data_IF_044795299317
#
_entry.id   IF_044795299317
#
_cell.length_a   1.000
_cell.length_b   1.000
_cell.length_c   1.000
_cell.angle_alpha   90.00
_cell.angle_beta   90.00
_cell.angle_gamma   90.00
#
_symmetry.space_group_name_H-M   'P 1'
#
loop_
_entity.id
_entity.type
_entity.pdbx_description
1 polymer ?
#
# COMPACT_ATOMS: atom_id res chain seq x y z
N UNK A 1 22.60 7.27 -8.44
CA UNK A 1 22.18 7.03 -7.59
C UNK A 1 21.92 8.39 -7.05
N UNK A 2 22.20 9.48 -6.93
CA UNK A 2 21.62 10.63 -5.65
C UNK A 2 20.70 11.26 -6.66
N UNK A 3 19.95 10.86 -7.88
CA UNK A 3 18.53 11.29 -8.49
C UNK A 3 17.67 10.60 -7.71
N UNK A 4 17.79 9.15 -7.54
CA UNK A 4 17.09 8.19 -6.68
C UNK A 4 16.42 8.85 -5.40
N UNK A 5 17.94 8.83 -4.73
CA UNK A 5 17.29 9.25 -3.13
C UNK A 5 16.59 11.14 -3.25
N UNK A 6 17.04 11.81 -3.94
CA UNK A 6 16.55 12.55 -4.27
C UNK A 6 14.36 12.67 -4.62
N UNK A 7 14.44 12.01 -5.75
CA UNK A 7 13.03 11.64 -5.48
C UNK A 7 12.40 10.60 -4.62
N UNK A 8 12.92 10.00 -3.78
CA UNK A 8 12.33 9.33 -2.58
C UNK A 8 11.91 10.52 -1.59
N UNK A 9 12.82 11.16 -0.99
CA UNK A 9 12.57 12.67 -0.30
C UNK A 9 11.70 13.52 -1.32
N UNK A 10 11.10 13.52 -2.09
CA UNK A 10 10.23 14.54 -3.32
C UNK A 10 9.49 13.28 -2.99
N UNK A 11 8.84 12.50 -3.13
CA UNK A 11 7.62 11.11 -2.63
C UNK A 11 7.35 11.49 -1.47
N UNK A 12 8.25 11.31 -0.57
CA UNK A 12 7.88 11.26 1.23
C UNK A 12 7.47 13.19 1.30
N UNK A 13 7.92 13.93 0.46
CA UNK A 13 6.95 15.29 0.88
C UNK A 13 5.64 15.47 -0.03
N UNK A 14 5.89 15.06 -0.72
CA UNK A 14 4.57 14.53 -1.85
C UNK A 14 3.10 13.82 -0.58
N UNK A 15 3.71 13.12 0.19
CA UNK A 15 2.82 12.39 0.55
C UNK A 15 2.32 12.90 1.63
N UNK A 16 3.74 13.66 2.41
CA UNK A 16 3.34 14.35 3.27
C UNK A 16 2.11 15.49 3.08
N UNK A 17 2.35 16.48 2.14
CA UNK A 17 1.44 17.14 1.62
C UNK A 17 0.31 16.95 1.32
N UNK A 18 0.03 15.95 1.17
CA UNK A 18 -1.60 15.14 0.29
C UNK A 18 -2.15 14.66 1.64
N UNK A 19 -1.76 14.60 2.79
CA UNK A 19 -2.23 13.98 3.51
C UNK A 19 -2.21 15.51 4.78
N UNK A 20 -1.66 16.10 4.51
CA UNK A 20 -2.00 17.46 5.23
C UNK A 20 -2.86 18.50 4.55
N UNK A 21 -3.16 18.70 3.53
CA UNK A 21 -4.14 19.36 2.44
C UNK A 21 -5.05 18.60 2.05
N UNK A 22 -5.35 17.17 2.27
CA UNK A 22 -6.25 16.45 2.28
C UNK A 22 -7.48 16.23 3.50
N UNK A 23 -8.30 15.38 3.74
CA UNK A 23 -9.63 15.59 4.63
C UNK A 23 -8.70 15.39 6.28
N UNK A 24 -7.38 14.67 6.24
CA UNK A 24 -6.82 14.53 7.88
C UNK A 24 -6.62 15.64 8.74
N UNK A 25 -6.18 16.62 8.00
CA UNK A 25 -5.79 17.84 8.28
C UNK A 25 -6.66 19.26 8.34
N UNK A 26 -6.07 19.77 7.14
CA UNK A 26 -6.72 21.00 6.51
C UNK A 26 -7.73 21.12 5.70
N UNK A 27 -8.38 19.42 5.36
CA UNK A 27 -9.39 19.64 4.33
C UNK A 27 -9.43 20.84 3.18
N UNK A 28 -8.64 21.13 3.07
CA UNK A 28 -8.71 22.52 1.59
C UNK A 28 -8.50 21.20 0.25
N UNK A 29 -8.26 20.40 0.24
CA UNK A 29 -8.48 19.03 -0.84
C UNK A 29 -9.68 18.25 -0.06
N UNK A 30 -10.93 18.33 -0.51
CA UNK A 30 -12.40 17.93 -0.63
C UNK A 30 -12.40 16.76 -1.36
N UNK A 31 -12.63 15.52 -1.39
CA UNK A 31 -13.21 14.47 -2.31
C UNK A 31 -14.37 14.43 -2.82
N UNK A 32 -14.83 14.06 -3.91
CA UNK A 32 -16.13 13.73 -4.52
C UNK A 32 -16.14 12.38 -4.20
N UNK A 33 -16.25 12.01 -2.68
CA UNK A 33 -17.08 10.94 -2.37
C UNK A 33 -18.03 10.73 -0.98
N UNK A 34 -18.80 9.70 -0.77
CA UNK A 34 -19.75 9.85 0.61
C UNK A 34 -19.05 10.14 2.07
N UNK A 35 -19.93 10.36 2.83
CA UNK A 35 -19.30 10.65 4.36
C UNK A 35 -18.34 9.73 4.92
N UNK A 36 -18.80 8.63 4.35
CA UNK A 36 -18.64 6.94 4.72
C UNK A 36 -16.81 6.95 3.99
N UNK A 37 -16.86 6.94 2.71
CA UNK A 37 -15.76 6.97 1.88
C UNK A 37 -14.52 7.95 2.50
N UNK A 38 -15.03 9.42 2.50
CA UNK A 38 -14.27 10.05 3.33
C UNK A 38 -13.56 9.44 4.38
N UNK A 39 -14.31 9.19 5.55
CA UNK A 39 -14.15 8.36 7.07
C UNK A 39 -12.73 7.71 6.34
N UNK A 40 -12.97 7.05 5.92
CA UNK A 40 -11.96 5.91 5.33
C UNK A 40 -10.93 6.52 5.03
N UNK A 41 -10.66 7.65 3.88
CA UNK A 41 -9.70 8.37 3.10
C UNK A 41 -8.91 8.86 4.21
N UNK A 42 -9.47 9.43 5.34
CA UNK A 42 -8.41 9.80 6.80
C UNK A 42 -7.64 9.20 7.16
N UNK A 43 -8.31 7.40 7.17
CA UNK A 43 -7.75 6.39 7.89
C UNK A 43 -6.66 5.93 7.19
N UNK A 44 -6.58 5.97 5.98
CA UNK A 44 -5.93 5.86 4.54
C UNK A 44 -4.60 6.68 4.70
N UNK A 45 -4.64 8.17 4.90
CA UNK A 45 -4.18 9.33 5.02
C UNK A 45 -3.00 9.38 6.53
N UNK A 46 -3.71 8.82 7.45
CA UNK A 46 -2.86 8.58 8.27
C UNK A 46 -2.00 7.37 8.29
N UNK A 47 -2.04 6.07 7.66
CA UNK A 47 -0.80 5.14 7.01
C UNK A 47 -0.35 5.80 6.06
N UNK A 48 -0.25 6.85 4.96
CA UNK A 48 0.66 7.33 4.45
C UNK A 48 1.36 8.27 5.40
N UNK A 49 0.55 8.81 6.54
CA UNK A 49 1.63 10.41 7.21
C UNK A 49 2.41 9.45 8.08
N UNK A 50 1.85 8.68 8.64
CA UNK A 50 2.77 8.35 9.78
C UNK A 50 3.84 6.60 9.45
N UNK A 51 3.76 5.93 8.25
CA UNK A 51 4.11 5.18 7.98
C UNK A 51 5.36 5.46 6.62
N UNK A 52 4.27 5.59 5.56
CA UNK A 52 4.61 5.55 4.11
C UNK A 52 5.76 6.70 4.15
N UNK A 53 5.64 7.85 4.32
CA UNK A 53 6.34 8.88 4.36
C UNK A 53 7.60 8.90 4.99
N UNK A 54 7.64 9.10 6.03
CA UNK A 54 8.45 8.17 6.47
C UNK A 54 9.36 7.35 6.22
N UNK A 55 8.97 6.24 5.55
CA UNK A 55 10.05 5.03 5.26
C UNK A 55 10.53 5.68 3.88
N UNK A 56 9.72 6.30 2.94
CA UNK A 56 10.15 6.70 1.80
C UNK A 56 11.76 7.68 2.34
N UNK A 57 11.10 8.73 3.09
CA UNK A 57 12.27 9.81 4.03
C UNK A 57 13.40 8.93 4.09
N UNK A 58 13.43 7.71 4.92
CA UNK A 58 14.65 6.88 5.39
C UNK A 58 15.15 6.31 4.18
N UNK A 59 14.36 6.01 2.99
CA UNK A 59 14.93 5.72 1.64
C UNK A 59 15.62 6.27 0.99
N UNK A 60 15.40 7.12 1.33
CA UNK A 60 15.66 8.90 0.22
C UNK A 60 17.41 9.43 0.94
N UNK A 61 17.09 9.06 2.20
CA UNK A 61 18.55 9.68 2.94
C UNK A 61 19.62 8.92 2.96
N UNK A 62 18.99 7.31 3.37
CA UNK A 62 20.18 6.22 2.54
C UNK A 62 20.31 5.92 1.35
N UNK A 63 19.38 6.05 0.89
CA UNK A 63 19.91 5.83 -0.55
C UNK A 63 21.01 7.35 -1.27
N UNK A 64 21.10 8.21 -0.91
CA UNK A 64 22.13 9.71 -0.81
C UNK A 64 23.30 9.21 -0.20
N UNK A 65 23.36 8.11 0.79
CA UNK A 65 24.17 7.96 1.92
C UNK A 65 24.95 6.69 0.99
N UNK A 66 24.63 6.32 -0.18
CA UNK A 66 24.93 5.24 -1.07
C UNK A 66 24.58 3.78 -0.16
N UNK A 67 24.00 3.80 0.78
CA UNK A 67 23.35 2.82 1.48
C UNK A 67 22.68 1.88 0.43
N UNK A 68 22.83 0.42 0.69
CA UNK A 68 22.54 -0.58 0.29
C UNK A 68 21.16 -0.87 0.44
N UNK A 69 20.49 -0.47 2.06
CA UNK A 69 19.13 -0.24 2.38
C UNK A 69 18.28 0.80 1.89
N UNK A 70 18.85 1.76 1.29
CA UNK A 70 18.00 2.93 0.50
C UNK A 70 17.42 2.17 -0.31
N UNK A 71 17.60 1.96 -1.67
CA UNK A 71 16.42 1.42 -2.63
C UNK A 71 15.83 -0.20 -2.29
N UNK A 72 16.15 -0.76 -1.10
CA UNK A 72 15.39 -2.01 -0.83
C UNK A 72 14.01 -1.19 -0.03
N UNK A 73 14.55 -0.33 0.76
CA UNK A 73 13.43 0.38 1.37
C UNK A 73 12.20 1.83 0.49
N UNK A 74 12.84 1.83 -0.53
CA UNK A 74 12.37 2.60 -1.34
C UNK A 74 10.89 2.35 -2.29
N UNK A 75 11.02 0.51 -2.70
CA UNK A 75 9.86 -0.13 -3.08
C UNK A 75 8.44 0.12 -2.31
N UNK A 76 8.74 -0.41 -0.54
CA UNK A 76 7.38 -0.29 -0.60
C UNK A 76 6.53 1.07 -0.69
N UNK A 77 6.83 2.28 -0.14
CA UNK A 77 6.15 3.79 0.03
C UNK A 77 5.82 4.15 -2.20
N UNK A 78 7.49 3.65 -2.68
CA UNK A 78 6.87 3.47 -3.86
C UNK A 78 5.90 2.72 -4.79
N UNK A 79 5.51 1.29 -4.52
CA UNK A 79 3.99 0.65 -5.04
C UNK A 79 2.60 1.39 -4.20
N UNK A 80 2.99 1.39 -3.04
CA UNK A 80 1.98 2.29 -2.48
C UNK A 80 1.28 3.46 -3.05
N UNK A 81 2.52 4.48 -3.27
CA UNK A 81 1.89 5.99 -3.86
C UNK A 81 1.55 5.62 -5.25
N UNK A 82 1.89 4.19 -6.02
CA UNK A 82 1.12 4.16 -7.57
C UNK A 82 -0.29 3.69 -7.17
N UNK A 83 -0.23 2.94 -6.26
CA UNK A 83 -1.71 2.15 -5.93
C UNK A 83 -2.31 3.46 -5.36
N UNK A 84 -2.46 3.75 -4.34
CA UNK A 84 -3.09 4.81 -3.22
C UNK A 84 -3.72 6.18 -4.16
N UNK A 85 -2.26 6.79 -4.81
CA UNK A 85 -3.23 8.04 -5.50
C UNK A 85 -3.83 8.07 -7.16
N UNK A 86 -3.35 6.48 -7.22
CA UNK A 86 -4.20 5.74 -8.58
C UNK A 86 -5.83 6.32 -8.00
N UNK A 87 -5.98 5.43 -6.57
CA UNK A 87 -7.46 5.63 -6.27
C UNK A 87 -8.05 6.83 -6.26
N UNK A 88 -6.99 7.66 -5.86
CA UNK A 88 -7.60 9.01 -5.36
C UNK A 88 -7.81 9.70 -6.37
N UNK A 89 -7.48 9.38 -7.73
CA UNK A 89 -7.85 9.97 -9.00
C UNK A 89 -8.83 9.71 -9.67
N UNK A 90 -8.81 7.76 -9.72
CA UNK A 90 -10.03 7.36 -10.36
C UNK A 90 -11.14 6.39 -9.65
N UNK A 91 -10.96 6.56 -8.40
CA UNK A 91 -11.77 6.26 -7.23
C UNK A 91 -13.26 7.37 -6.83
N UNK A 92 -13.00 8.71 -6.80
CA UNK A 92 -13.97 9.26 -6.42
C UNK A 92 -15.74 9.66 -7.68
N UNK A 93 -16.40 9.84 -7.40
CA UNK A 93 -18.07 9.66 -8.01
C UNK A 93 -18.10 11.29 -8.23
N UNK A 94 -17.24 12.51 -8.90
CA UNK A 94 -17.15 13.54 -9.96
C UNK A 94 -18.43 13.73 -9.71
N UNK A 95 -19.56 13.35 -10.03
CA UNK A 95 -20.77 13.92 -10.83
C UNK A 95 -21.72 13.71 -9.61
N UNK A 96 -21.31 13.42 -8.82
CA UNK A 96 -22.49 12.24 -7.74
C UNK A 96 -22.04 13.55 -5.99
N UNK A 97 -21.03 13.71 -5.58
CA UNK A 97 -20.80 14.80 -4.58
C UNK A 97 -19.97 15.97 -4.64
N UNK A 98 -19.78 17.02 -4.03
CA UNK A 98 -19.05 17.50 -4.19
C UNK A 98 -17.88 17.54 -3.88
N UNK A 99 -17.25 18.78 -4.53
CA UNK A 99 -15.37 18.29 -3.78
C UNK A 99 -14.77 19.08 -4.91
N UNK A 100 -13.48 19.23 -4.69
CA UNK A 100 -12.25 19.45 -5.73
C UNK A 100 -10.82 18.86 -5.56
N UNK A 101 -10.86 17.63 -5.76
CA UNK A 101 -9.95 16.75 -5.83
C UNK A 101 -8.99 16.81 -6.85
N UNK A 102 -9.60 17.11 -8.11
CA UNK A 102 -9.49 17.21 -9.19
C UNK A 102 -8.61 18.35 -9.76
N UNK A 103 -8.30 19.29 -8.74
CA UNK A 103 -7.21 20.35 -8.69
C UNK A 103 -5.82 19.93 -8.18
N UNK A 104 -6.10 19.03 -7.55
CA UNK A 104 -5.29 17.59 -6.80
C UNK A 104 -4.13 16.75 -7.73
N UNK A 105 -4.70 16.72 -9.17
CA UNK A 105 -4.45 15.73 -9.86
C UNK A 105 -2.84 15.98 -10.84
N UNK A 106 -2.16 17.21 -10.69
CA UNK A 106 -0.88 17.29 -10.89
C UNK A 106 -0.10 16.60 -9.34
N UNK A 107 -0.28 17.07 -8.41
CA UNK A 107 0.10 16.51 -7.54
C UNK A 107 -0.17 14.70 -7.57
N UNK A 108 -1.17 14.24 -7.48
CA UNK A 108 -1.39 12.78 -7.01
C UNK A 108 -0.74 11.95 -8.66
N UNK A 109 -0.59 12.88 -9.56
CA UNK A 109 -0.19 12.16 -11.27
C UNK A 109 1.82 12.14 -10.95
N UNK A 110 2.04 13.18 -10.27
CA UNK A 110 3.37 13.19 -9.82
C UNK A 110 3.85 12.38 -9.06
N UNK A 111 3.01 11.72 -7.80
CA UNK A 111 3.34 11.13 -6.92
C UNK A 111 3.46 9.47 -7.37
N UNK A 112 2.45 9.60 -8.41
CA UNK A 112 2.33 8.25 -8.97
C UNK A 112 3.15 7.94 -10.17
N UNK A 113 3.90 8.83 -10.57
CA UNK A 113 5.05 8.42 -11.73
C UNK A 113 6.15 8.59 -10.98
N UNK A 114 6.44 9.18 -10.03
CA UNK A 114 7.84 9.31 -9.47
C UNK A 114 7.91 7.35 -8.71
N UNK A 115 7.03 6.99 -8.12
CA UNK A 115 6.58 5.64 -7.66
C UNK A 115 6.87 4.83 -8.51
N UNK A 116 6.66 4.67 -9.93
CA UNK A 116 7.09 4.11 -11.02
C UNK A 116 8.25 4.15 -11.33
N UNK A 117 8.87 5.19 -11.46
CA UNK A 117 10.72 5.89 -11.35
C UNK A 117 11.36 5.09 -10.22
N UNK A 118 11.04 5.10 -9.23
CA UNK A 118 11.52 4.76 -8.25
C UNK A 118 11.70 2.89 -7.87
N UNK A 119 10.30 2.49 -8.40
CA UNK A 119 10.00 0.65 -8.74
C UNK A 119 11.03 0.16 -9.83
N UNK A 120 10.97 1.06 -10.56
CA UNK A 120 11.79 0.78 -11.52
C UNK A 120 13.41 0.81 -11.54
N UNK A 121 14.08 1.75 -10.85
CA UNK A 121 15.52 2.28 -10.71
C UNK A 121 15.85 0.76 -9.04
N UNK A 122 14.96 1.03 -8.35
CA UNK A 122 15.02 0.10 -7.33
C UNK A 122 15.95 -1.38 -7.63
N UNK A 123 14.85 -1.91 -8.46
CA UNK A 123 14.74 -3.38 -9.42
C UNK A 123 16.24 -3.95 -9.82
N UNK A 124 17.02 -2.97 -10.67
CA UNK A 124 17.99 -3.56 -10.81
C UNK A 124 19.16 -3.66 -9.54
N UNK A 125 19.07 -2.39 -9.07
CA UNK A 125 20.07 -2.30 -7.94
C UNK A 125 19.81 -3.45 -6.60
N UNK A 126 18.83 -4.01 -6.28
CA UNK A 126 18.82 -4.80 -5.22
C UNK A 126 18.76 -6.05 -5.75
N UNK A 127 18.87 -6.36 -7.22
CA UNK A 127 18.62 -7.47 -7.79
C UNK A 127 20.58 -7.74 -7.65
N UNK A 128 21.04 -6.93 -8.30
CA UNK A 128 22.72 -6.33 -8.47
C UNK A 128 23.11 -6.86 -6.92
N UNK A 129 22.76 -6.81 -5.88
CA UNK A 129 23.38 -6.82 -4.78
C UNK A 129 23.76 -8.35 -3.99
N UNK A 130 22.96 -8.93 -4.78
CA UNK A 130 23.25 -10.66 -4.77
C UNK A 130 22.58 -11.25 -3.24
N UNK A 131 21.68 -11.02 -3.05
CA UNK A 131 20.43 -10.51 -1.51
C UNK A 131 20.75 -12.09 -1.40
N UNK A 132 20.98 -12.65 -0.43
CA UNK A 132 21.07 -14.13 0.23
C UNK A 132 19.76 -14.46 0.29
N UNK A 133 19.83 -15.84 0.13
CA UNK A 133 18.46 -16.74 0.36
C UNK A 133 17.86 -17.01 1.49
N UNK A 134 16.98 -16.65 1.67
CA UNK A 134 15.89 -16.69 2.69
C UNK A 134 15.76 -17.92 3.98
N UNK A 135 15.97 -18.15 5.03
CA UNK A 135 16.23 -18.98 5.42
C UNK A 135 14.70 -19.87 5.54
N UNK A 136 15.10 -20.77 5.73
CA UNK A 136 13.32 -22.21 5.46
C UNK A 136 12.29 -21.33 6.23
N UNK A 137 12.58 -21.43 7.79
CA UNK A 137 11.58 -20.53 8.25
C UNK A 137 11.05 -19.33 7.91
N UNK A 138 11.80 -18.41 7.42
CA UNK A 138 11.76 -17.19 7.08
C UNK A 138 10.67 -17.18 5.88
N UNK A 139 11.24 -17.84 4.72
CA UNK A 139 10.86 -17.92 3.56
C UNK A 139 9.14 -19.04 3.81
N UNK A 140 8.97 -19.82 4.68
CA UNK A 140 7.74 -20.30 4.59
C UNK A 140 6.59 -19.37 5.24
N UNK A 141 7.49 -19.13 6.28
CA UNK A 141 6.47 -17.44 6.74
C UNK A 141 5.61 -16.44 5.98
N UNK A 142 7.29 -16.07 5.19
CA UNK A 142 6.44 -15.16 4.43
C UNK A 142 5.56 -15.51 3.12
N UNK A 143 5.70 -16.48 2.07
CA UNK A 143 4.96 -17.34 1.78
C UNK A 143 3.60 -17.61 2.13
N UNK A 144 3.59 -18.05 3.53
CA UNK A 144 2.27 -18.28 3.95
C UNK A 144 1.47 -16.25 4.60
N UNK A 145 2.32 -16.02 4.67
CA UNK A 145 1.41 -14.66 5.01
C UNK A 145 0.98 -13.28 3.81
N UNK A 146 1.76 -13.64 2.40
CA UNK A 146 1.33 -13.50 1.66
C UNK A 146 0.08 -14.13 0.92
N UNK A 147 -0.11 -15.73 1.46
CA UNK A 147 -0.99 -16.22 0.63
C UNK A 147 -2.21 -16.58 1.46
N UNK A 148 -2.34 -15.95 3.25
CA UNK A 148 -2.83 -15.83 3.77
C UNK A 148 -3.91 -14.50 3.61
N UNK A 149 -3.02 -13.18 3.50
CA UNK A 149 -3.34 -12.08 3.19
C UNK A 149 -4.09 -11.95 1.48
N UNK A 150 -3.56 -12.41 0.56
CA UNK A 150 -4.59 -12.83 -0.59
C UNK A 150 -5.55 -13.63 -0.24
N UNK A 151 -5.76 -14.63 -0.03
CA UNK A 151 -6.83 -15.12 0.45
C UNK A 151 -7.63 -14.34 0.78
N UNK A 152 -7.99 -14.07 2.04
CA UNK A 152 -8.46 -13.05 3.05
C UNK A 152 -9.45 -11.68 1.92
N UNK A 153 -8.52 -11.17 1.45
CA UNK A 153 -8.91 -10.43 0.40
C UNK A 153 -9.79 -10.52 -0.55
N UNK A 154 -8.91 -12.01 -1.70
CA UNK A 154 -9.74 -12.68 -2.52
C UNK A 154 -11.11 -12.95 -2.22
N UNK A 155 -11.14 -13.63 -0.46
CA UNK A 155 -12.55 -14.28 -0.08
C UNK A 155 -13.45 -13.04 0.14
N UNK A 156 -13.02 -11.39 0.67
CA UNK A 156 -13.65 -10.49 0.90
C UNK A 156 -14.19 -9.75 -0.08
N UNK A 157 -13.74 -10.04 -1.66
CA UNK A 157 -14.24 -8.85 -2.48
C UNK A 157 -14.83 -10.09 -3.61
N UNK A 158 -14.64 -11.12 -3.71
CA UNK A 158 -15.26 -12.04 -3.96
C UNK A 158 -16.53 -12.64 -3.66
N UNK A 159 -16.67 -12.37 -2.47
CA UNK A 159 -18.27 -12.55 -1.65
C UNK A 159 -19.41 -11.02 -1.95
N UNK A 160 -17.96 -9.86 -1.73
CA UNK A 160 -19.07 -8.91 -1.63
C UNK A 160 -19.18 -8.76 -2.89
N UNK A 161 -18.79 -8.90 -4.21
CA UNK A 161 -19.41 -9.33 -5.71
C UNK A 161 -20.44 -10.65 -5.94
N UNK A 162 -20.29 -11.23 -5.65
CA UNK A 162 -21.31 -12.12 -5.56
C UNK A 162 -22.81 -12.13 -4.63
N UNK A 163 -22.61 -11.26 -3.54
CA UNK A 163 -23.37 -10.82 -3.09
C UNK A 163 -24.46 -9.99 -3.81
N UNK A 164 -23.82 -8.69 -4.47
CA UNK A 164 -24.25 -7.79 -5.53
C UNK A 164 -25.03 -8.48 -7.02
N UNK A 165 -24.35 -9.66 -6.94
CA UNK A 165 -24.90 -10.20 -8.37
C UNK A 165 -25.97 -10.72 -8.15
N UNK A 166 -26.27 -11.05 -6.68
CA UNK A 166 -27.54 -12.17 -6.42
C UNK A 166 -28.76 -11.17 -5.87
N UNK A 167 -28.25 -9.65 -6.41
CA UNK A 167 -29.51 -8.52 -5.66
C UNK A 167 -29.37 -7.95 -4.06
N UNK A 168 -27.93 -8.41 -3.69
CA UNK A 168 -27.83 -8.47 -2.11
C UNK A 168 -26.91 -7.43 -1.94
N UNK A 169 -26.72 -6.26 -2.53
CA UNK A 169 -25.73 -5.05 -2.74
C UNK A 169 -25.04 -5.16 -0.97
N UNK A 170 -23.37 -4.87 -1.21
CA UNK A 170 -23.19 -4.80 0.20
C UNK A 170 -23.42 -3.21 0.75
N UNK A 171 -23.14 -2.80 1.69
CA UNK A 171 -23.09 -1.73 2.39
C UNK A 171 -22.27 -0.42 1.72
N UNK A 172 -22.91 0.57 1.53
CA UNK A 172 -21.63 1.90 0.64
C UNK A 172 -21.33 1.21 -0.53
N UNK A 173 -21.78 0.00 -1.60
CA UNK A 173 -21.88 0.04 -2.99
C UNK A 173 -22.97 1.09 -3.77
N UNK A 174 -23.99 1.26 -3.09
CA UNK A 174 -24.63 2.79 -3.56
C UNK A 174 -24.58 3.86 -3.87
N UNK A 175 -23.57 3.88 -2.53
CA UNK A 175 -23.18 5.41 -2.40
C UNK A 175 -21.57 5.70 -3.08
N UNK A 176 -20.87 4.94 -3.07
CA UNK A 176 -19.60 4.70 -4.03
C UNK A 176 -19.24 3.97 -5.28
N UNK A 177 -20.05 3.28 -5.76
CA UNK A 177 -20.09 2.01 -7.20
C UNK A 177 -18.76 2.33 -7.38
N UNK A 178 -17.82 3.65 -8.09
CA UNK A 178 -17.03 3.67 -8.96
C UNK A 178 -15.36 2.98 -7.85
N UNK A 179 -15.38 3.75 -6.89
CA UNK A 179 -14.09 3.11 -5.44
C UNK A 179 -14.78 1.66 -5.32
N UNK A 180 -16.28 1.31 -4.93
CA UNK A 180 -15.87 -0.70 -4.96
C UNK A 180 -15.42 -1.22 -5.92
N UNK A 181 -16.01 -0.91 -7.31
CA UNK A 181 -15.18 -1.66 -8.26
C UNK A 181 -13.86 -1.79 -9.02
N UNK A 182 -13.09 -0.08 -8.64
CA UNK A 182 -11.84 0.32 -8.76
C UNK A 182 -10.88 -1.33 -7.57
N UNK A 183 -10.93 -0.81 -6.44
CA UNK A 183 -10.34 -1.35 -5.18
C UNK A 183 -10.49 -2.65 -5.58
N UNK A 184 -11.37 -3.38 -6.39
CA UNK A 184 -11.61 -5.11 -6.15
C UNK A 184 -10.71 -4.90 -7.90
N UNK A 185 -11.32 -4.44 -8.39
CA UNK A 185 -10.35 -4.90 -9.64
C UNK A 185 -8.73 -4.65 -9.68
N UNK A 186 -8.22 -3.53 -9.07
CA UNK A 186 -6.86 -3.72 -8.42
C UNK A 186 -6.35 -4.71 -7.42
N UNK A 187 -7.00 -5.16 -6.80
CA UNK A 187 -6.44 -5.81 -5.28
C UNK A 187 -6.74 -7.29 -6.50
N UNK A 188 -7.76 -7.88 -7.14
CA UNK A 188 -8.16 -9.23 -7.78
C UNK A 188 -7.45 -9.48 -9.25
N UNK A 189 -6.57 -8.10 -9.68
CA UNK A 189 -6.18 -8.44 -10.90
C UNK A 189 -4.21 -7.74 -10.64
N UNK A 190 -3.81 -7.45 -9.66
CA UNK A 190 -2.48 -6.53 -9.53
C UNK A 190 -2.17 -7.27 -8.40
N UNK A 191 -2.65 -7.03 -7.15
CA UNK A 191 -2.31 -6.86 -5.80
C UNK A 191 -2.30 -8.45 -5.67
N UNK A 192 -2.98 -9.54 -5.35
CA UNK A 192 -3.05 -10.83 -4.92
C UNK A 192 -2.61 -11.59 -6.10
N UNK A 193 -2.31 -11.56 -7.31
CA UNK A 193 -1.77 -12.30 -8.21
C UNK A 193 -0.34 -11.87 -8.18
N UNK A 194 0.09 -10.85 -8.04
CA UNK A 194 1.25 -10.14 -7.62
C UNK A 194 2.29 -10.63 -6.15
N UNK A 195 1.24 -10.88 -5.18
CA UNK A 195 1.20 -11.51 -4.12
C UNK A 195 1.44 -13.06 -4.24
N UNK A 196 0.63 -13.55 -4.79
CA UNK A 196 0.67 -15.02 -5.28
C UNK A 196 1.75 -15.41 -5.80
N UNK A 197 2.18 -14.71 -6.71
CA UNK A 197 3.57 -15.37 -7.62
C UNK A 197 4.89 -15.26 -6.98
N UNK A 198 4.55 -13.76 -6.16
CA UNK A 198 6.11 -14.13 -5.60
C UNK A 198 6.01 -14.92 -4.17
N UNK A 199 4.74 -15.30 -3.50
CA UNK A 199 4.68 -16.00 -2.43
C UNK A 199 5.24 -17.76 -3.25
N UNK A 200 4.77 -18.43 -4.50
CA UNK A 200 5.40 -19.27 -4.77
C UNK A 200 6.91 -19.21 -5.79
N UNK A 201 7.40 -17.93 -5.90
CA UNK A 201 8.62 -18.08 -6.18
C UNK A 201 9.40 -18.12 -5.36
N UNK A 202 9.19 -17.63 -3.82
CA UNK A 202 9.56 -17.85 -2.77
C UNK A 202 10.14 -19.03 -2.10
N UNK A 203 9.09 -19.62 -2.08
CA UNK A 203 8.95 -21.17 -2.14
C UNK A 203 10.19 -21.93 -2.87
N UNK A 204 9.67 -21.68 -4.19
CA UNK A 204 10.62 -22.62 -5.16
C UNK A 204 12.08 -22.18 -5.05
N UNK A 205 12.29 -20.69 -4.55
CA UNK A 205 13.72 -20.60 -4.12
C UNK A 205 14.52 -19.67 -5.53
N UNK A 206 13.28 -18.75 -6.13
CA UNK A 206 13.77 -18.25 -7.65
C UNK A 206 14.82 -17.41 -7.14
N UNK A 207 15.86 -16.72 -8.17
CA UNK A 207 16.88 -16.08 -8.16
C UNK A 207 16.65 -14.67 -7.75
N UNK A 208 15.06 -14.13 -7.92
CA UNK A 208 14.90 -12.80 -7.85
C UNK A 208 13.76 -12.80 -6.77
N UNK A 209 13.60 -14.01 -6.16
CA UNK A 209 12.20 -14.11 -5.20
C UNK A 209 12.31 -13.09 -3.94
N UNK A 210 13.78 -12.70 -3.21
CA UNK A 210 14.53 -12.20 -2.49
C UNK A 210 14.13 -10.59 -2.86
N UNK A 211 14.15 -9.95 -3.94
CA UNK A 211 14.00 -8.77 -4.07
C UNK A 211 12.81 -8.59 -4.51
N UNK A 212 11.75 -9.68 -4.65
CA UNK A 212 10.31 -9.70 -4.78
C UNK A 212 9.99 -9.61 -3.46
N UNK A 213 10.41 -10.13 -2.66
CA UNK A 213 9.72 -10.39 -1.39
C UNK A 213 9.94 -9.48 -0.54
N UNK A 214 11.13 -8.17 -0.62
CA UNK A 214 11.16 -6.78 -0.05
C UNK A 214 10.12 -6.19 -0.61
N UNK A 215 10.23 -6.38 -1.98
CA UNK A 215 8.95 -5.43 -2.19
C UNK A 215 7.48 -5.46 -2.29
N UNK A 216 7.11 -6.64 -2.14
CA UNK A 216 5.87 -6.55 -2.08
C UNK A 216 5.33 -7.07 -0.67
N UNK A 217 6.00 -7.50 0.48
CA UNK A 217 5.72 -7.58 2.11
C UNK A 217 5.76 -6.46 2.47
N UNK A 218 6.81 -5.53 1.87
CA UNK A 218 6.92 -3.80 2.35
C UNK A 218 5.52 -3.12 2.03
N UNK A 219 5.10 -3.65 0.42
CA UNK A 219 3.97 -2.80 -0.17
C UNK A 219 2.70 -2.78 0.99
N UNK A 220 2.68 -4.65 0.82
CA UNK A 220 1.56 -5.11 1.77
C UNK A 220 1.31 -4.86 2.89
N UNK A 221 2.29 -4.28 4.00
CA UNK A 221 2.12 -3.73 5.15
C UNK A 221 1.93 -2.62 5.03
N UNK A 222 2.27 -1.59 4.25
CA UNK A 222 1.85 -0.36 3.95
C UNK A 222 0.10 0.16 3.61
N UNK A 223 -0.15 -1.12 2.37
CA UNK A 223 -1.62 -1.11 1.73
C UNK A 223 -2.57 -1.74 3.10
N UNK A 224 -2.34 -2.85 4.27
CA UNK A 224 -3.14 -3.12 4.97
C UNK A 224 -2.76 -2.69 6.02
N UNK A 225 -1.56 -1.55 6.24
CA UNK A 225 -1.93 -0.59 7.34
C UNK A 225 -3.13 0.51 7.12
N UNK A 226 -3.12 1.05 5.95
CA UNK A 226 -3.91 1.86 5.30
C UNK A 226 -5.21 1.48 5.11
N UNK A 227 -5.60 0.13 5.13
CA UNK A 227 -6.90 -0.39 5.34
C UNK A 227 -7.21 -0.33 7.07
N UNK A 228 -6.77 -1.04 7.76
CA UNK A 228 -6.53 -1.00 9.12
C UNK A 228 -6.90 0.50 9.81
N UNK A 229 -6.10 1.34 9.45
CA UNK A 229 -6.75 3.45 9.19
C UNK A 229 -8.03 3.02 9.05
N UNK A 230 -8.22 2.39 7.65
CA UNK A 230 -9.49 3.22 7.16
C UNK A 230 -10.44 2.09 8.09
N UNK A 231 -10.64 0.80 8.45
CA UNK A 231 -11.38 0.11 9.29
C UNK A 231 -11.44 0.97 10.91
N UNK A 232 -10.40 1.12 11.72
CA UNK A 232 -10.42 2.23 12.43
C UNK A 232 -11.28 3.21 12.91
N UNK A 233 -11.14 4.11 11.62
CA UNK A 233 -11.75 5.43 11.64
C UNK A 233 -13.22 5.07 11.20
N UNK A 234 -13.79 3.91 10.64
CA UNK A 234 -15.03 3.89 11.01
C UNK A 234 -15.52 3.68 12.15
N UNK A 235 -14.63 2.73 12.64
CA UNK A 235 -15.21 2.42 14.45
C UNK A 235 -15.24 3.81 15.20
N UNK A 236 -14.40 4.35 14.70
CA UNK A 236 -13.98 5.94 15.75
C UNK A 236 -15.49 6.78 15.32
N UNK A 237 -16.04 6.96 13.62
CA UNK A 237 -16.97 7.86 13.51
C UNK A 237 -18.20 7.02 13.58
N UNK A 238 -18.17 5.80 14.35
CA UNK A 238 -19.66 4.83 14.27
C UNK A 238 -20.28 4.79 13.30
N UNK A 239 -19.88 4.70 12.20
CA UNK A 239 -20.02 4.40 10.18
C UNK A 239 -21.30 3.05 10.44
N UNK A 240 -22.06 3.25 10.02
CA UNK A 240 -23.03 2.09 9.70
C UNK A 240 -22.50 0.67 9.48
N UNK A 241 -21.42 0.95 8.16
CA UNK A 241 -20.61 -0.27 7.51
C UNK A 241 -19.49 -0.70 8.57
N UNK A 242 -19.36 0.20 10.02
CA UNK A 242 -18.41 -0.46 10.85
C UNK A 242 -18.29 -1.72 11.47
N UNK A 243 -16.62 -2.10 11.02
CA UNK A 243 -16.65 -3.76 11.82
C UNK A 243 -15.21 -3.82 12.75
N UNK A 244 -15.64 -3.55 13.77
CA UNK A 244 -14.66 -3.66 15.21
C UNK A 244 -13.64 -5.36 14.56
N UNK A 245 -14.18 -6.64 14.40
CA UNK A 245 -13.74 -7.73 14.23
C UNK A 245 -12.35 -7.51 13.18
N UNK A 246 -13.17 -6.70 11.93
CA UNK A 246 -12.36 -6.04 10.72
C UNK A 246 -11.20 -5.16 10.91
N UNK A 247 -11.44 -4.21 11.97
CA UNK A 247 -10.18 -3.85 12.06
C UNK A 247 -9.47 -3.83 13.21
N UNK A 248 -9.69 -4.78 14.10
CA UNK A 248 -8.69 -5.69 14.77
C UNK A 248 -7.65 -6.53 13.67
N UNK A 249 -8.64 -7.76 13.37
CA UNK A 249 -7.91 -8.08 12.27
C UNK A 249 -6.75 -7.51 11.16
N UNK A 250 -7.40 -6.55 10.43
CA UNK A 250 -6.08 -5.70 9.81
C UNK A 250 -5.14 -5.13 10.53
N UNK A 251 -5.36 -4.32 11.99
CA UNK A 251 -3.75 -4.44 12.58
C UNK A 251 -3.75 -5.28 12.63
N UNK A 252 -4.42 -6.40 13.53
CA UNK A 252 -2.82 -7.92 13.74
C UNK A 252 -2.11 -7.99 12.02
N UNK A 253 -2.87 -8.55 10.86
CA UNK A 253 -2.16 -8.64 10.08
C UNK A 253 -0.78 -7.49 9.56
N UNK A 254 -1.11 -6.31 9.49
CA UNK A 254 -0.30 -5.16 9.55
C UNK A 254 0.73 -5.67 10.35
N UNK A 255 0.64 -5.56 11.73
CA UNK A 255 2.11 -6.18 12.28
C UNK A 255 2.86 -7.38 11.97
N UNK A 256 2.14 -8.21 11.13
CA UNK A 256 2.83 -9.49 11.13
C UNK A 256 3.46 -8.80 9.83
N UNK A 257 2.75 -8.03 9.13
CA UNK A 257 3.56 -7.86 7.98
C UNK A 257 4.69 -6.75 8.06
N UNK A 258 4.61 -6.11 9.07
CA UNK A 258 5.85 -5.12 9.05
C UNK A 258 7.06 -6.00 9.94
N UNK A 259 6.43 -6.92 11.09
CA UNK A 259 7.58 -7.66 11.52
C UNK A 259 8.22 -8.63 10.43
N UNK A 260 7.73 -9.25 9.67
CA UNK A 260 8.06 -10.07 8.60
C UNK A 260 9.00 -9.16 7.80
N UNK A 261 8.56 -7.96 7.26
CA UNK A 261 9.37 -7.28 6.66
C UNK A 261 10.39 -6.73 7.24
N UNK A 262 10.53 -6.48 8.28
CA UNK A 262 11.87 -6.02 9.20
C UNK A 262 12.67 -7.09 9.25
N UNK A 263 12.08 -8.20 9.25
CA UNK A 263 12.88 -9.89 9.45
C UNK A 263 13.72 -9.59 8.17
N UNK A 264 13.19 -9.73 6.54
CA UNK A 264 13.75 -9.80 5.79
C UNK A 264 14.96 -8.48 5.65
N UNK A 265 14.48 -7.49 5.91
CA UNK A 265 15.56 -6.29 5.90
C UNK A 265 16.96 -6.66 6.88
N UNK A 266 16.63 -7.06 7.78
CA UNK A 266 17.70 -7.13 9.12
C UNK A 266 18.55 -8.55 8.48
N UNK A 267 18.01 -9.40 7.90
CA UNK A 267 18.73 -10.30 7.55
C UNK A 267 19.52 -10.23 6.28
N UNK A 268 19.05 -9.36 5.25
CA UNK A 268 19.82 -8.99 4.06
C UNK A 268 20.69 -8.18 4.65
N UNK A 269 20.57 -7.15 5.56
CA UNK A 269 21.82 -6.00 6.00
C UNK A 269 22.79 -6.67 6.64
N UNK A 270 22.99 -7.56 7.51
CA UNK A 270 23.93 -8.49 8.19
C UNK A 270 24.90 -8.97 7.67
N UNK A 271 24.18 -9.54 6.10
CA UNK A 271 25.14 -10.13 5.14
C UNK A 271 25.91 -9.03 4.11
N UNK A 272 25.40 -7.89 4.32
CA UNK A 272 26.08 -7.08 2.84
C UNK A 272 26.86 -5.71 3.90
N UNK A 273 26.78 -5.72 4.89
CA UNK A 273 27.79 -5.56 6.04
C UNK A 273 28.88 -5.90 6.39
#
# INVERSE_FOLDING_TARGET
MKLSGVLCLVLAAGMTTAAILGPLVLGVIEFHVSSSARGQLVGGEVASLVLAAPIALAAGVLWLLDRPLGPMLAFAPALYAVYMYTQYVLGPEYQRYPGNNEYAFPLYAGLVLIGWILAARAWPEVKAAQLPPLSNGLRLSIAGVLLLSSALFAAAWLGGTVSLLRGAPPAGYADDPTLFWLVRFMDLTLVIPAAVFTAVAVLLQWTWSTPAAIALVGFEALLVAAVAGMAAMMVVRHDPGASRPLAGATSALTLVLLVSYAAILVRVCRRVS
#
